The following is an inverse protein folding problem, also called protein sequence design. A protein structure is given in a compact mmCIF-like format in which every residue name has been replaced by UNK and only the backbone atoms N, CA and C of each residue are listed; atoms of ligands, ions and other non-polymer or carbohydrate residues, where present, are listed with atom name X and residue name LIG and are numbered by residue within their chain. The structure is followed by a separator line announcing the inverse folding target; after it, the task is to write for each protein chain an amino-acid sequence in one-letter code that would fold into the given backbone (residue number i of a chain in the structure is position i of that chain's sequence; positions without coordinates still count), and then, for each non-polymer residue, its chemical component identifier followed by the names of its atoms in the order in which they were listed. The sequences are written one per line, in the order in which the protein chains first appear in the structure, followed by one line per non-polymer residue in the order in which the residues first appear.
data_IF_255095535536
#
_entry.id   IF_255095535536
#
_cell.length_a   1.000
_cell.length_b   1.000
_cell.length_c   1.000
_cell.angle_alpha   90.00
_cell.angle_beta   90.00
_cell.angle_gamma   90.00
#
_symmetry.space_group_name_H-M   'P 1'
#
loop_
_entity.id
_entity.type
_entity.pdbx_description
1 polymer ?
#
# COMPACT_ATOMS: atom_id res chain seq x y z
N UNK A 1 15.94 -3.66 -2.84
CA UNK A 1 15.44 -2.87 -3.72
C UNK A 1 16.04 -1.69 -4.04
N UNK A 2 16.30 -1.31 -5.34
CA UNK A 2 16.82 0.33 -5.33
C UNK A 2 16.01 1.53 -4.51
N UNK A 3 16.26 2.28 -4.52
CA UNK A 3 15.90 3.50 -4.86
C UNK A 3 15.74 4.20 -6.19
N UNK A 4 14.23 4.05 -6.05
CA UNK A 4 14.52 5.59 -7.58
C UNK A 4 12.74 5.91 -7.56
N UNK A 5 13.14 6.85 -8.93
CA UNK A 5 11.44 7.78 -8.90
C UNK A 5 10.76 7.08 -8.98
N UNK A 6 9.60 7.08 -8.57
CA UNK A 6 7.88 6.54 -8.83
C UNK A 6 7.12 7.18 -8.87
N UNK A 7 6.08 7.37 -9.78
CA UNK A 7 5.06 8.30 -9.68
C UNK A 7 3.43 7.91 -9.48
N UNK A 8 3.65 6.44 -9.38
CA UNK A 8 2.24 5.98 -8.67
C UNK A 8 2.20 4.61 -8.27
N UNK A 9 2.30 4.29 -6.94
CA UNK A 9 2.46 2.87 -6.37
C UNK A 9 0.81 2.81 -5.76
N UNK A 10 0.36 1.34 -6.33
CA UNK A 10 -0.72 0.67 -5.97
C UNK A 10 -0.66 0.05 -4.30
N UNK A 11 -1.34 0.04 -3.22
CA UNK A 11 -1.42 -0.70 -1.77
C UNK A 11 -2.18 -1.87 -2.15
N UNK A 12 -1.69 -2.77 -1.87
CA UNK A 12 -2.88 -4.17 -1.68
C UNK A 12 -2.51 -4.59 -0.27
N UNK A 13 -3.70 -5.97 0.19
CA UNK A 13 -3.79 -6.07 1.46
C UNK A 13 -4.47 -7.47 1.27
N UNK A 14 -3.85 -8.45 1.63
CA UNK A 14 -4.44 -9.89 1.42
C UNK A 14 -4.47 -10.26 3.13
N UNK A 15 -5.87 -10.90 3.29
CA UNK A 15 -5.92 -11.53 4.56
C UNK A 15 -5.52 -13.14 4.73
N UNK A 16 -4.39 -13.62 5.17
CA UNK A 16 -4.01 -15.16 5.56
C UNK A 16 -4.26 -15.48 6.85
N UNK A 17 -4.99 -16.40 6.60
CA UNK A 17 -5.32 -17.66 8.13
C UNK A 17 -4.43 -18.63 8.22
N UNK A 18 -3.75 -18.65 9.22
CA UNK A 18 -3.25 -19.43 9.56
C UNK A 18 -3.22 -19.96 11.22
N UNK A 19 -3.40 -20.95 11.55
CA UNK A 19 -3.15 -21.50 13.06
C UNK A 19 -3.97 -21.14 13.69
N UNK A 20 -5.49 -20.51 12.82
CA UNK A 20 -6.64 -19.68 14.00
C UNK A 20 -6.64 -18.19 13.88
N UNK A 21 -5.45 -17.58 13.50
CA UNK A 21 -5.09 -16.53 13.84
C UNK A 21 -5.12 -15.87 12.60
N UNK A 22 -5.48 -14.25 12.24
CA UNK A 22 -5.57 -13.65 10.85
C UNK A 22 -4.14 -12.77 10.48
N UNK A 23 -3.78 -12.74 9.50
CA UNK A 23 -2.33 -12.31 8.94
C UNK A 23 -2.56 -11.62 8.09
N UNK A 24 -1.86 -10.14 8.06
CA UNK A 24 -2.13 -9.61 6.75
C UNK A 24 -0.97 -8.80 6.00
N UNK A 25 -1.41 -8.95 5.27
CA UNK A 25 -0.10 -9.16 4.26
C UNK A 25 -0.52 -7.71 3.06
N UNK A 26 0.73 -7.10 3.23
CA UNK A 26 0.80 -5.54 2.50
C UNK A 26 1.49 -5.65 1.30
N UNK A 27 1.42 -5.36 0.18
CA UNK A 27 2.27 -5.48 -1.13
C UNK A 27 2.32 -4.18 -1.52
N UNK A 28 3.22 -3.66 -1.79
CA UNK A 28 3.38 -1.90 -2.64
C UNK A 28 4.24 -2.53 -4.30
N UNK A 29 2.84 -1.67 -4.94
CA UNK A 29 3.52 -2.44 -6.31
C UNK A 29 3.50 -1.01 -7.25
N UNK A 30 5.07 -0.43 -8.02
CA UNK A 30 4.82 0.61 -8.82
C UNK A 30 4.15 0.34 -9.83
N UNK A 31 3.48 0.72 -10.09
CA UNK A 31 2.23 0.67 -11.15
C UNK A 31 2.78 0.75 -12.62
N UNK A 32 4.03 1.72 -12.59
CA UNK A 32 4.11 1.84 -14.13
C UNK A 32 5.11 1.13 -14.59
N UNK A 33 5.98 0.65 -13.52
CA UNK A 33 6.76 0.07 -13.75
C UNK A 33 6.78 -1.60 -13.50
N UNK A 34 5.25 -1.80 -13.21
CA UNK A 34 5.10 -3.06 -12.86
C UNK A 34 5.54 -4.42 -12.24
N UNK A 35 6.61 -3.10 -11.11
CA UNK A 35 7.67 -3.86 -9.95
C UNK A 35 6.65 -4.06 -8.55
N UNK A 36 7.44 -5.37 -7.83
CA UNK A 36 6.42 -5.23 -6.46
C UNK A 36 7.80 -4.63 -5.57
N UNK A 37 7.50 -3.40 -4.77
CA UNK A 37 8.55 -2.69 -4.62
C UNK A 37 9.12 -3.18 -2.91
N UNK A 38 7.59 -3.73 -2.19
CA UNK A 38 7.76 -4.20 -0.75
C UNK A 38 6.63 -5.34 -0.53
N UNK A 39 6.75 -6.29 0.61
CA UNK A 39 5.74 -7.27 0.75
C UNK A 39 6.10 -7.43 2.33
N UNK A 40 5.28 -6.85 3.02
CA UNK A 40 5.24 -7.16 4.80
C UNK A 40 4.04 -7.87 5.15
N UNK A 41 4.34 -8.61 6.36
CA UNK A 41 3.31 -9.35 6.90
C UNK A 41 3.08 -8.68 8.33
N UNK A 42 1.75 -9.14 8.92
CA UNK A 42 1.77 -8.05 10.29
C UNK A 42 0.31 -8.62 10.39
N UNK A 43 0.93 -9.26 11.95
CA UNK A 43 0.04 -10.11 12.68
C UNK A 43 -1.67 -9.21 12.87
N UNK A 44 -1.18 -8.02 12.92
CA UNK A 44 -2.84 -6.80 13.19
C UNK A 44 -2.55 -5.83 12.11
N UNK A 45 -3.63 -4.91 11.79
CA UNK A 45 -3.96 -4.22 11.40
C UNK A 45 -4.69 -2.74 11.81
N UNK A 46 -3.96 -1.61 11.31
CA UNK A 46 -4.36 -1.18 11.69
C UNK A 46 -3.52 0.56 11.52
N UNK A 47 -3.76 1.77 11.88
CA UNK A 47 -3.10 2.90 11.39
C UNK A 47 -1.40 2.90 11.69
N UNK A 48 -0.97 2.26 12.61
CA UNK A 48 0.18 2.40 12.80
C UNK A 48 0.85 1.43 12.13
N UNK A 49 0.71 0.13 11.80
CA UNK A 49 0.54 -0.88 11.10
C UNK A 49 1.33 -0.58 9.79
N UNK A 50 0.05 0.20 9.15
CA UNK A 50 0.15 1.05 7.77
C UNK A 50 0.82 2.06 7.63
N UNK A 51 1.25 2.74 8.36
CA UNK A 51 1.79 3.68 8.58
C UNK A 51 3.67 3.32 8.43
N UNK A 52 3.90 2.27 9.37
CA UNK A 52 5.31 1.68 9.20
C UNK A 52 5.42 1.14 7.99
N UNK A 53 4.64 0.64 6.93
CA UNK A 53 4.68 -0.37 6.16
C UNK A 53 5.10 0.88 4.54
N UNK A 54 4.09 1.91 4.86
CA UNK A 54 3.89 3.18 4.18
C UNK A 54 5.68 3.74 3.94
N UNK A 55 5.57 3.98 5.27
CA UNK A 55 7.26 4.57 5.60
C UNK A 55 8.17 3.83 4.94
N UNK A 56 8.35 2.72 5.15
CA UNK A 56 9.43 1.74 4.60
C UNK A 56 9.09 1.98 2.85
N UNK A 57 7.99 2.09 2.09
CA UNK A 57 7.94 1.91 0.93
C UNK A 57 8.63 3.27 0.10
N UNK A 58 8.22 4.36 1.15
CA UNK A 58 8.95 5.66 0.67
C UNK A 58 10.48 5.60 1.08
N UNK A 59 11.10 4.74 1.92
CA UNK A 59 12.95 4.44 1.31
C UNK A 59 13.12 3.90 -0.06
N UNK A 60 12.40 3.27 -0.99
CA UNK A 60 12.45 2.90 -2.16
C UNK A 60 11.94 4.22 -3.28
N UNK A 61 11.76 5.46 -2.96
CA UNK A 61 10.84 6.13 -3.65
C UNK A 61 12.05 7.47 -3.45
N UNK A 62 12.57 7.95 -4.50
CA UNK A 62 13.75 9.35 -4.54
C UNK A 62 12.36 10.41 -4.56
N UNK A 63 11.18 10.54 -4.78
CA UNK A 63 10.00 11.56 -4.40
C UNK A 63 8.81 11.07 -3.38
N UNK A 64 7.83 11.75 -3.60
CA UNK A 64 6.52 11.39 -2.91
C UNK A 64 5.78 11.10 -4.16
N UNK A 65 5.68 9.65 -4.28
CA UNK A 65 4.55 9.16 -5.56
C UNK A 65 3.14 9.31 -4.65
N UNK A 66 2.22 9.49 -5.80
CA UNK A 66 0.69 9.24 -5.32
C UNK A 66 0.55 7.75 -5.38
N UNK A 67 -0.73 7.24 -4.04
CA UNK A 67 -0.88 6.15 -3.84
C UNK A 67 -2.27 5.66 -4.72
N UNK A 68 -2.26 4.55 -5.03
CA UNK A 68 -3.79 3.95 -5.08
C UNK A 68 -3.63 2.57 -4.21
N UNK A 69 -5.20 3.33 -3.40
CA UNK A 69 -6.04 2.36 -2.60
C UNK A 69 -6.80 1.60 -2.24
N UNK A 70 -7.58 0.97 -1.69
CA UNK A 70 -8.95 0.28 -1.46
C UNK A 70 -9.71 1.77 -0.49
N UNK A 71 -10.32 2.10 -0.24
CA UNK A 71 -11.30 2.55 0.59
C UNK A 71 -11.12 2.38 2.17
N UNK A 72 -9.97 1.82 2.52
CA UNK A 72 -9.74 1.36 4.14
C UNK A 72 -9.52 2.75 4.73
N UNK A 73 -10.16 3.02 5.95
CA UNK A 73 -9.90 3.92 6.46
C UNK A 73 -8.29 4.06 7.37
N UNK A 74 -7.93 2.97 7.98
CA UNK A 74 -6.42 2.68 7.99
C UNK A 74 -5.55 3.48 7.07
N UNK A 75 -5.77 2.97 5.75
CA UNK A 75 -4.67 3.49 4.89
C UNK A 75 -4.55 4.98 5.02
N UNK A 76 -6.02 5.60 4.45
CA UNK A 76 -6.45 6.64 4.49
C UNK A 76 -5.82 7.67 5.26
N UNK A 77 -6.16 7.14 6.45
CA UNK A 77 -5.53 8.20 7.81
C UNK A 77 -4.11 7.90 7.82
N UNK A 78 -3.55 6.84 7.21
CA UNK A 78 -1.93 6.70 7.66
C UNK A 78 -0.98 7.90 5.95
N UNK A 79 -1.94 7.70 4.91
CA UNK A 79 -1.86 8.84 3.82
C UNK A 79 -1.29 9.89 3.99
N UNK A 80 -3.14 10.44 4.89
CA UNK A 80 -3.21 11.84 4.79
C UNK A 80 -1.98 12.43 6.23
N UNK A 81 -1.75 11.18 7.16
CA UNK A 81 -0.75 11.71 8.35
C UNK A 81 0.81 11.84 7.38
N UNK A 82 0.97 10.98 6.47
CA UNK A 82 2.38 11.44 6.30
C UNK A 82 2.30 12.40 4.85
N UNK A 83 1.57 12.97 5.14
CA UNK A 83 0.67 14.10 3.65
C UNK A 83 1.06 13.84 2.57
N UNK A 84 0.48 12.26 2.05
CA UNK A 84 0.98 11.79 0.82
C UNK A 84 -0.31 11.88 -0.34
N UNK A 85 -0.52 12.24 -1.20
CA UNK A 85 -1.66 11.94 -2.22
C UNK A 85 -2.24 10.59 -2.52
N UNK A 86 -3.40 10.41 -2.82
CA UNK A 86 -3.90 9.09 -3.30
C UNK A 86 -5.09 9.16 -3.28
N UNK A 87 -5.75 7.78 -4.26
CA UNK A 87 -6.68 7.67 -5.11
C UNK A 87 -7.34 6.62 -4.58
N UNK A 88 -8.59 6.53 -4.99
CA UNK A 88 -9.02 5.31 -4.40
C UNK A 88 -9.02 4.38 -6.12
N UNK A 89 -8.94 2.97 -5.58
CA UNK A 89 -9.22 1.80 -6.61
C UNK A 89 -10.66 1.92 -7.12
N UNK A 90 -10.97 3.15 -8.05
CA UNK A 90 -12.41 3.05 -8.97
C UNK A 90 -12.61 2.20 -10.13
N UNK A 91 -11.39 1.78 -10.94
CA UNK A 91 -11.46 1.12 -12.12
C UNK A 91 -11.82 0.00 -12.08
N UNK A 92 -11.22 -0.62 -11.08
CA UNK A 92 -12.26 -2.52 -11.17
C UNK A 92 -13.68 -2.08 -10.92
N UNK A 93 -14.08 -1.44 -10.51
CA UNK A 93 -15.82 -1.35 -10.19
C UNK A 93 -16.24 -1.47 -11.76
N UNK A 94 -15.55 -0.34 -12.52
CA UNK A 94 -16.01 -0.20 -13.87
C UNK A 94 -15.74 -1.45 -14.94
N UNK A 95 -14.96 -2.11 -14.45
CA UNK A 95 -14.41 -3.27 -15.25
C UNK A 95 -15.31 -4.62 -14.86
N UNK A 96 -15.97 -4.68 -13.81
CA UNK A 96 -16.70 -5.76 -13.29
C UNK A 96 -18.07 -5.71 -14.64
N UNK A 97 -18.58 -4.93 -15.27
CA UNK A 97 -19.66 -4.83 -15.96
C UNK A 97 -19.46 -5.74 -17.30
#
# INVERSE_FOLDING_TARGET
MEKKPRKVIAIDETIVKANGDNYYVYAAIDVEKNELILMRVYPSRNYLTTKLFISEVLKYCENRPKFIIDKAPWLIKALVSLGLEYEHETFRKEKSD
#
